data_IF_409861751030
#
_entry.id   IF_409861751030
#
_cell.length_a   1.000
_cell.length_b   1.000
_cell.length_c   1.000
_cell.angle_alpha   90.00
_cell.angle_beta   90.00
_cell.angle_gamma   90.00
#
_symmetry.space_group_name_H-M   'P 1'
#
loop_
_entity.id
_entity.type
_entity.pdbx_description
1 polymer ?
#
# COMPACT_ATOMS: atom_id res chain seq x y z
N UNK A 1 0.76 6.60 0.75
CA UNK A 1 1.78 6.10 0.32
C UNK A 1 2.67 6.98 0.75
N UNK A 2 3.70 6.84 1.63
CA UNK A 2 4.82 8.01 1.87
C UNK A 2 6.05 7.55 1.58
N UNK A 3 6.65 6.44 0.67
CA UNK A 3 7.56 6.40 0.11
C UNK A 3 7.20 4.74 -0.79
N UNK A 4 7.91 4.85 -1.80
CA UNK A 4 8.10 3.77 -3.16
C UNK A 4 9.11 2.99 -3.19
N UNK A 5 9.02 1.91 -2.89
CA UNK A 5 10.13 0.91 -2.68
C UNK A 5 10.68 0.42 -3.71
N UNK A 6 11.67 -0.02 -4.14
CA UNK A 6 11.80 -1.25 -5.21
C UNK A 6 10.70 -2.71 -4.89
N UNK A 7 10.79 -3.45 -5.79
CA UNK A 7 9.62 -4.79 -5.75
C UNK A 7 8.52 -4.59 -5.93
N UNK A 8 8.32 -3.47 -5.98
CA UNK A 8 6.79 -2.88 -5.95
C UNK A 8 5.97 -3.29 -4.66
N UNK A 9 7.01 -2.44 -3.80
CA UNK A 9 6.49 -2.30 -2.37
C UNK A 9 6.74 -1.10 -2.16
N UNK A 10 6.01 -0.75 -0.71
CA UNK A 10 5.25 0.86 -0.24
C UNK A 10 5.32 0.88 0.90
N UNK A 11 5.88 1.97 1.45
CA UNK A 11 5.63 2.34 2.55
C UNK A 11 4.49 3.15 2.75
N UNK A 12 3.08 2.77 3.42
CA UNK A 12 2.07 3.44 3.66
C UNK A 12 1.66 4.22 5.18
N UNK A 13 1.45 5.13 5.46
CA UNK A 13 0.62 5.52 6.82
C UNK A 13 -0.78 5.19 6.77
N UNK A 14 -1.14 4.88 7.84
CA UNK A 14 -1.79 4.47 8.03
C UNK A 14 -2.77 5.69 9.21
N UNK A 15 -4.01 6.49 8.36
CA UNK A 15 -4.70 7.86 8.83
C UNK A 15 -5.01 7.26 10.51
N UNK A 16 -5.39 6.63 10.84
CA UNK A 16 -6.03 6.61 12.23
C UNK A 16 -4.92 6.77 12.88
N UNK A 17 -3.98 6.01 13.14
CA UNK A 17 -2.88 5.84 14.23
C UNK A 17 -1.80 6.43 13.82
N UNK A 18 -0.86 6.51 12.62
CA UNK A 18 -0.09 7.19 12.14
C UNK A 18 1.22 5.97 11.64
N UNK A 19 0.39 4.99 12.11
CA UNK A 19 1.45 3.56 11.89
C UNK A 19 1.70 3.48 10.50
N UNK A 20 2.76 3.66 10.12
CA UNK A 20 3.67 2.91 9.16
C UNK A 20 4.05 1.60 8.54
N UNK A 21 3.06 1.02 7.57
CA UNK A 21 2.95 -0.64 6.84
C UNK A 21 3.22 -0.33 5.70
N UNK A 22 4.63 -1.90 6.00
CA UNK A 22 4.92 -2.25 4.81
C UNK A 22 4.08 -2.49 3.50
N UNK A 23 3.87 -2.08 2.52
CA UNK A 23 2.42 -2.76 1.44
C UNK A 23 2.87 -2.78 0.67
N UNK A 24 2.39 -3.97 0.09
CA UNK A 24 2.36 -4.46 -1.64
C UNK A 24 1.40 -4.41 -2.61
N UNK A 25 1.15 -4.81 -4.15
CA UNK A 25 0.06 -4.19 -4.70
C UNK A 25 -0.67 -5.80 -4.67
N UNK A 26 -2.00 -5.49 -4.83
CA UNK A 26 -3.01 -6.29 -4.86
C UNK A 26 -2.58 -7.38 -6.50
N UNK A 27 -2.70 -8.62 -6.73
CA UNK A 27 -2.81 -9.40 -7.61
C UNK A 27 -3.32 -8.56 -8.92
N UNK A 28 -4.51 -7.66 -8.55
CA UNK A 28 -5.85 -7.05 -9.67
C UNK A 28 -5.06 -5.59 -10.25
N UNK A 29 -4.40 -5.24 -9.53
CA UNK A 29 -3.68 -3.58 -9.58
C UNK A 29 -2.13 -4.34 -10.02
N UNK A 30 -1.85 -5.20 -9.90
CA UNK A 30 -0.82 -5.42 -10.66
C UNK A 30 -0.74 -5.97 -12.08
N UNK A 31 -1.63 -6.58 -12.33
CA UNK A 31 -2.57 -6.93 -13.80
C UNK A 31 -3.27 -5.62 -14.54
N UNK A 32 -3.85 -4.90 -14.07
CA UNK A 32 -4.10 -3.39 -14.57
C UNK A 32 -3.46 -2.96 -14.79
N UNK A 33 -1.83 -2.97 -14.14
CA UNK A 33 -0.67 -2.03 -14.37
C UNK A 33 -1.00 -0.46 -13.85
N UNK A 34 -1.32 -0.85 -12.73
CA UNK A 34 -2.21 0.59 -11.72
C UNK A 34 -0.76 1.00 -11.12
N UNK A 35 -0.55 2.74 -11.63
CA UNK A 35 0.94 2.83 -10.82
C UNK A 35 0.32 3.64 -9.64
N UNK A 36 0.89 3.43 -8.17
CA UNK A 36 1.41 4.09 -7.32
C UNK A 36 2.61 5.13 -7.06
N UNK A 37 2.28 6.09 -6.21
CA UNK A 37 3.77 6.97 -6.19
C UNK A 37 3.34 7.63 -5.24
N UNK A 38 4.51 8.01 -4.55
CA UNK A 38 4.70 8.94 -3.40
C UNK A 38 3.50 9.71 -3.37
N UNK A 39 2.66 10.19 -1.93
CA UNK A 39 1.87 10.97 -1.73
C UNK A 39 0.27 10.18 -2.35
N UNK A 40 -0.06 9.22 -2.92
CA UNK A 40 -1.00 8.59 -3.42
C UNK A 40 -1.85 8.25 -2.07
N UNK A 41 -3.06 8.40 -1.95
CA UNK A 41 -4.03 7.76 -1.34
C UNK A 41 -4.31 6.53 -1.99
N UNK A 42 -4.29 5.45 -0.79
CA UNK A 42 -4.34 4.02 -1.16
C UNK A 42 -5.35 3.66 -0.01
N UNK A 43 -6.44 2.34 -0.40
CA UNK A 43 -6.88 1.47 0.37
C UNK A 43 -5.86 0.11 0.43
N UNK A 44 -5.77 -0.35 2.04
CA UNK A 44 -4.87 -1.47 1.96
C UNK A 44 -5.82 -2.11 3.28
N UNK A 45 -5.34 -3.41 2.86
CA UNK A 45 -5.86 -3.92 3.59
C UNK A 45 -4.39 -4.93 4.98
N UNK A 46 -4.95 -4.66 5.97
CA UNK A 46 -3.49 -5.40 6.92
C UNK A 46 -3.70 -6.01 6.98
N UNK A 47 -2.61 -6.97 6.99
CA UNK A 47 -2.53 -8.58 7.73
C UNK A 47 -2.93 -8.94 8.42
N UNK A 48 -3.87 -9.83 9.14
CA UNK A 48 -4.01 -10.22 10.65
C UNK A 48 -3.22 -10.98 11.29
N UNK A 49 -1.95 -11.53 10.49
CA UNK A 49 -1.17 -12.36 11.17
C UNK A 49 0.17 -11.34 11.39
N UNK A 50 0.67 -10.22 10.33
CA UNK A 50 1.59 -9.09 10.95
C UNK A 50 0.81 -7.78 10.33
N UNK A 51 0.90 -7.49 11.23
CA UNK A 51 0.06 -5.61 11.45
C UNK A 51 1.13 -4.88 10.65
N UNK A 52 2.75 -5.07 10.44
CA UNK A 52 3.23 -3.98 10.30
C UNK A 52 3.28 -4.32 8.50
N UNK A 53 2.30 -5.63 7.70
CA UNK A 53 2.24 -5.70 6.65
C UNK A 53 0.71 -5.38 5.94
N UNK A 54 0.48 -4.99 4.82
CA UNK A 54 -0.38 -4.88 3.98
C UNK A 54 -0.42 -5.32 2.75
N UNK A 55 -1.68 -5.23 2.17
CA UNK A 55 -1.63 -5.46 0.12
C UNK A 55 -2.51 -4.38 0.37
N UNK A 56 -2.50 -3.02 -1.19
CA UNK A 56 -2.99 -1.93 -1.78
C UNK A 56 -4.08 -2.50 -2.36
N UNK A 57 -5.44 -2.58 -2.30
CA UNK A 57 -6.16 -3.20 -2.61
C UNK A 57 -6.97 -2.41 -3.89
N UNK A 58 -6.66 -0.26 -3.70
CA UNK A 58 -7.50 0.17 -4.25
C UNK A 58 -6.50 1.70 -4.22
N UNK A 59 -6.76 2.39 -5.29
CA UNK A 59 -5.95 3.72 -5.72
C UNK A 59 -7.18 4.27 -5.92
N UNK A 60 -6.50 5.59 -4.74
CA UNK A 60 -7.64 7.02 -5.22
C UNK A 60 -7.07 7.80 -5.62
N UNK A 61 -8.10 8.81 -6.90
CA UNK A 61 -7.57 9.68 -7.57
C UNK A 61 -7.22 11.06 -6.50
#
# INVERSE_FOLDING_TARGET
VTEVLPGNQYRVRIQDNDHIILAYLSGRMKQHRIHVIEGDRVDVEVSIYDVSKGRISYRHK
#
